data_IF_443086641680
#
_entry.id   IF_443086641680
#
_cell.length_a   1.000
_cell.length_b   1.000
_cell.length_c   1.000
_cell.angle_alpha   90.00
_cell.angle_beta   90.00
_cell.angle_gamma   90.00
#
_symmetry.space_group_name_H-M   'P 1'
#
loop_
_entity.id
_entity.type
_entity.pdbx_description
1 polymer ?
#
# COMPACT_ATOMS: atom_id res chain seq x y z
N UNK A 1 17.77 87.41 12.18
CA UNK A 1 17.61 86.02 12.75
C UNK A 1 17.20 85.28 11.06
N UNK A 2 17.91 84.42 10.02
CA UNK A 2 17.70 83.70 8.86
C UNK A 2 17.56 82.12 9.33
N UNK A 3 16.27 81.37 9.49
CA UNK A 3 15.69 79.96 9.52
C UNK A 3 16.69 79.70 8.26
N UNK A 4 16.86 78.64 8.48
CA UNK A 4 17.85 77.15 7.60
C UNK A 4 16.69 76.51 7.44
N UNK A 5 15.68 76.43 6.66
CA UNK A 5 14.99 75.23 5.72
C UNK A 5 16.11 74.04 5.55
N UNK A 6 15.79 72.89 6.10
CA UNK A 6 16.27 71.72 5.51
C UNK A 6 15.32 70.69 4.74
N UNK A 7 15.41 70.60 3.70
CA UNK A 7 14.81 69.63 3.33
C UNK A 7 14.83 68.51 3.54
N UNK A 8 14.40 67.33 3.71
CA UNK A 8 14.17 65.71 3.69
C UNK A 8 14.07 65.59 2.33
N UNK A 9 15.33 64.83 1.70
CA UNK A 9 15.06 64.59 0.36
C UNK A 9 14.60 62.95 0.58
N UNK A 10 13.52 62.38 0.82
CA UNK A 10 12.91 60.77 0.92
C UNK A 10 13.21 60.15 -0.37
N UNK A 11 14.61 59.89 -0.77
CA UNK A 11 14.51 58.73 -1.79
C UNK A 11 13.35 57.54 -1.12
N UNK A 12 12.48 56.74 -1.76
CA UNK A 12 11.93 55.52 -1.91
C UNK A 12 13.37 54.90 -2.52
N UNK A 13 13.81 53.80 -1.07
CA UNK A 13 14.22 52.71 -1.47
C UNK A 13 13.23 51.75 -1.71
N UNK A 14 12.98 51.38 -3.08
CA UNK A 14 12.38 50.30 -3.64
C UNK A 14 13.03 49.13 -3.04
N UNK A 15 12.33 48.47 -2.28
CA UNK A 15 13.15 46.92 -1.15
C UNK A 15 12.26 45.95 -2.45
N UNK A 16 12.74 45.48 -2.95
CA UNK A 16 12.58 43.82 -3.93
C UNK A 16 12.00 43.35 -3.08
N UNK A 17 10.64 42.59 -3.73
CA UNK A 17 10.45 41.50 -3.19
C UNK A 17 11.13 40.51 -3.10
N UNK A 18 11.55 40.10 -1.88
CA UNK A 18 12.26 38.62 -2.07
C UNK A 18 11.62 37.79 -1.97
N UNK A 19 12.06 35.98 -2.53
CA UNK A 19 11.12 35.38 -2.94
C UNK A 19 10.82 34.53 -1.50
N UNK A 20 9.96 34.07 -1.17
CA UNK A 20 9.44 33.40 0.22
C UNK A 20 10.16 32.40 0.53
N UNK A 21 11.19 32.38 1.56
CA UNK A 21 11.78 31.36 1.97
C UNK A 21 11.29 30.24 2.95
N UNK A 22 10.82 29.35 3.00
CA UNK A 22 10.09 28.11 3.98
C UNK A 22 10.79 28.44 5.16
N UNK A 23 11.87 28.87 5.52
CA UNK A 23 12.06 29.53 6.92
C UNK A 23 11.79 30.43 7.46
N UNK A 24 11.11 31.31 7.29
CA UNK A 24 10.20 32.71 7.30
C UNK A 24 8.64 32.18 7.77
N UNK A 25 8.34 31.42 7.63
CA UNK A 25 7.18 30.74 7.47
C UNK A 25 6.87 29.94 9.51
N UNK A 26 8.08 29.26 9.52
CA UNK A 26 8.45 28.75 10.60
C UNK A 26 8.59 29.64 12.12
N UNK A 27 9.18 30.99 11.52
CA UNK A 27 9.44 32.33 12.31
C UNK A 27 8.12 32.87 13.28
N UNK A 28 6.83 32.52 12.77
CA UNK A 28 5.96 32.79 13.04
C UNK A 28 5.35 32.50 14.97
N UNK A 29 6.21 30.92 14.35
CA UNK A 29 5.84 30.23 16.05
C UNK A 29 6.75 30.77 17.00
N UNK A 30 7.66 31.05 16.95
CA UNK A 30 9.33 31.92 17.73
C UNK A 30 8.59 33.32 18.57
N UNK A 31 7.66 33.98 17.38
CA UNK A 31 7.38 35.47 18.05
C UNK A 31 6.21 34.88 19.12
N UNK A 32 5.60 34.20 18.94
CA UNK A 32 4.13 34.18 20.23
C UNK A 32 4.84 33.58 21.54
N UNK A 33 5.81 33.39 21.87
CA UNK A 33 6.16 32.41 23.17
C UNK A 33 6.27 33.26 24.04
N UNK A 34 5.07 34.29 23.81
CA UNK A 34 4.72 35.30 25.52
C UNK A 34 3.12 34.92 25.88
N UNK A 35 2.91 34.22 26.24
CA UNK A 35 1.47 33.27 27.15
C UNK A 35 0.93 32.77 26.34
N UNK A 36 0.36 31.16 26.33
CA UNK A 36 -0.64 31.06 26.07
C UNK A 36 -2.01 31.23 25.73
N UNK A 37 -2.15 32.35 25.23
CA UNK A 37 -3.50 33.37 25.30
C UNK A 37 -4.42 32.49 24.37
N UNK A 38 -5.05 31.92 24.64
CA UNK A 38 -6.36 31.46 23.73
C UNK A 38 -6.25 32.04 22.20
N UNK A 39 -6.17 32.00 20.85
CA UNK A 39 -6.44 33.29 20.05
C UNK A 39 -7.42 33.68 19.90
N UNK A 40 -8.00 34.84 19.63
CA UNK A 40 -9.43 35.65 19.33
C UNK A 40 -10.23 34.65 18.73
N UNK A 41 -11.54 34.80 19.00
CA UNK A 41 -12.52 34.18 18.00
C UNK A 41 -12.62 34.15 16.77
N UNK A 42 -11.81 35.44 16.45
CA UNK A 42 -11.91 35.30 15.33
C UNK A 42 -10.61 35.34 14.36
N UNK A 43 -9.65 35.12 14.73
CA UNK A 43 -8.39 34.29 14.60
C UNK A 43 -8.29 32.74 14.46
N UNK A 44 -9.07 32.50 15.67
CA UNK A 44 -9.40 30.64 15.50
C UNK A 44 -10.42 30.22 14.22
N UNK A 45 -11.32 31.52 13.90
CA UNK A 45 -12.15 30.85 12.55
C UNK A 45 -11.44 31.48 11.46
N UNK A 46 -10.21 32.06 11.30
CA UNK A 46 -9.65 32.33 9.81
C UNK A 46 -8.50 31.18 9.99
N UNK A 47 -8.06 30.16 11.49
CA UNK A 47 -7.11 29.54 11.24
C UNK A 47 -8.12 28.00 10.82
N UNK A 48 -9.18 28.00 11.23
CA UNK A 48 -9.85 26.73 11.04
C UNK A 48 -10.11 27.29 9.10
N UNK A 49 -10.66 27.72 8.73
CA UNK A 49 -10.22 27.98 7.71
C UNK A 49 -9.67 27.61 6.91
N UNK A 50 -8.50 28.42 7.31
CA UNK A 50 -7.28 28.02 6.54
C UNK A 50 -6.69 26.46 6.69
N UNK A 51 -6.94 25.80 7.71
CA UNK A 51 -6.68 24.35 7.85
C UNK A 51 -7.79 23.44 6.60
N UNK A 52 -9.04 23.79 6.82
CA UNK A 52 -10.10 23.45 5.94
C UNK A 52 -9.75 23.11 4.17
N UNK A 53 -8.86 24.61 4.08
CA UNK A 53 -8.96 24.88 2.50
C UNK A 53 -7.59 23.64 2.20
N UNK A 54 -6.97 23.67 3.76
CA UNK A 54 -5.59 22.63 3.07
C UNK A 54 -6.42 21.06 3.36
N UNK A 55 -7.41 20.76 3.93
CA UNK A 55 -7.31 19.74 3.63
C UNK A 55 -8.22 19.08 2.83
N UNK A 56 -8.96 20.03 2.23
CA UNK A 56 -9.75 20.05 1.12
C UNK A 56 -8.73 19.80 -0.31
N UNK A 57 -7.74 20.35 -0.59
CA UNK A 57 -6.84 20.76 -1.57
C UNK A 57 -5.96 19.50 -1.68
N UNK A 58 -5.52 18.62 -0.03
CA UNK A 58 -5.04 17.19 0.08
C UNK A 58 -6.01 16.51 -0.15
N UNK A 59 -7.34 16.44 0.12
CA UNK A 59 -8.06 15.20 -0.07
C UNK A 59 -8.51 14.94 -2.27
N UNK A 60 -8.28 16.85 -2.51
CA UNK A 60 -8.38 16.33 -3.81
C UNK A 60 -7.10 15.53 -5.13
N UNK A 61 -5.87 16.37 -4.16
CA UNK A 61 -5.02 15.64 -4.71
C UNK A 61 -4.88 14.15 -4.55
N UNK A 62 -5.36 13.61 -3.35
CA UNK A 62 -5.16 12.01 -3.33
C UNK A 62 -6.58 11.63 -4.22
N UNK A 63 -7.83 12.06 -4.25
CA UNK A 63 -8.67 12.04 -5.46
C UNK A 63 -8.10 11.71 -7.12
N UNK A 64 -7.54 12.79 -7.38
CA UNK A 64 -6.57 12.49 -8.79
C UNK A 64 -5.68 11.22 -8.83
N UNK A 65 -4.59 11.38 -7.27
CA UNK A 65 -3.79 9.86 -7.58
C UNK A 65 -4.50 8.73 -7.85
N UNK A 66 -5.56 8.73 -7.24
CA UNK A 66 -6.70 7.38 -6.87
C UNK A 66 -7.16 7.21 -8.32
N UNK A 67 -7.74 8.11 -8.95
CA UNK A 67 -8.01 8.33 -10.14
C UNK A 67 -6.58 7.82 -11.52
N UNK A 68 -6.08 8.49 -11.33
CA UNK A 68 -4.56 8.51 -11.99
C UNK A 68 -4.43 7.16 -12.17
N UNK A 69 -4.35 6.19 -11.00
CA UNK A 69 -4.00 5.12 -10.56
C UNK A 69 -4.89 4.18 -11.08
N UNK A 70 -6.42 4.29 -11.01
CA UNK A 70 -7.54 3.98 -11.40
C UNK A 70 -7.24 3.86 -13.22
N UNK A 71 -6.96 4.58 -13.72
CA UNK A 71 -7.06 4.91 -15.05
C UNK A 71 -6.09 3.96 -15.59
N UNK A 72 -4.61 4.37 -15.24
CA UNK A 72 -3.33 3.17 -15.35
C UNK A 72 -3.79 1.68 -15.40
N UNK A 73 -4.42 1.08 -14.27
CA UNK A 73 -4.79 -0.39 -14.10
C UNK A 73 -6.32 -0.52 -14.97
N UNK A 74 -6.51 0.17 -15.71
CA UNK A 74 -8.05 0.23 -16.74
C UNK A 74 -7.39 -0.51 -18.10
N UNK A 75 -6.19 0.56 -18.05
CA UNK A 75 -5.79 0.59 -19.75
C UNK A 75 -4.93 -0.26 -20.23
N UNK A 76 -4.11 -1.01 -19.06
CA UNK A 76 -3.43 -2.06 -18.79
C UNK A 76 -4.03 -3.54 -18.50
N UNK A 77 -5.13 -3.57 -19.11
CA UNK A 77 -5.97 -4.40 -18.89
C UNK A 77 -5.41 -5.50 -19.91
N UNK A 78 -5.05 -7.01 -19.57
CA UNK A 78 -4.62 -7.55 -20.71
C UNK A 78 -5.76 -8.53 -21.13
N UNK A 79 -5.81 -8.42 -22.79
CA UNK A 79 -7.07 -8.85 -23.54
C UNK A 79 -7.45 -10.38 -23.39
N UNK A 80 -6.80 -11.17 -22.32
CA UNK A 80 -7.18 -12.02 -21.55
C UNK A 80 -8.29 -12.14 -20.55
N UNK A 81 -8.99 -11.49 -21.25
CA UNK A 81 -10.44 -11.60 -19.86
C UNK A 81 -11.10 -13.00 -19.84
N UNK A 82 -10.26 -14.07 -19.79
CA UNK A 82 -10.88 -15.38 -19.17
C UNK A 82 -11.30 -14.77 -17.90
N UNK A 83 -12.93 -15.36 -17.96
CA UNK A 83 -13.08 -15.38 -15.90
C UNK A 83 -12.42 -16.41 -15.15
N UNK A 84 -11.67 -15.25 -14.51
CA UNK A 84 -10.58 -16.22 -13.87
C UNK A 84 -12.06 -16.75 -12.51
N UNK A 85 -11.25 -17.90 -12.36
CA UNK A 85 -11.88 -18.10 -11.51
C UNK A 85 -11.43 -17.52 -10.07
N UNK A 86 -12.48 -17.46 -9.04
CA UNK A 86 -12.15 -16.47 -7.73
C UNK A 86 -11.32 -17.26 -6.88
N UNK A 87 -10.54 -16.14 -6.28
CA UNK A 87 -9.16 -16.49 -5.34
C UNK A 87 -9.57 -17.19 -4.47
N UNK A 88 -8.95 -18.87 -4.38
CA UNK A 88 -9.24 -19.47 -3.10
C UNK A 88 -8.06 -19.87 -2.55
N UNK A 89 -8.42 -20.25 -1.29
CA UNK A 89 -7.42 -20.90 -0.09
C UNK A 89 -6.54 -22.18 -0.82
N UNK A 90 -5.38 -21.92 -0.20
CA UNK A 90 -4.19 -23.29 -0.75
C UNK A 90 -4.68 -24.69 0.05
N UNK A 91 -5.61 -24.47 0.71
CA UNK A 91 -6.80 -25.85 1.30
C UNK A 91 -7.67 -25.89 0.58
N UNK A 92 -8.77 -25.06 -0.16
CA UNK A 92 -9.49 -25.72 -1.27
C UNK A 92 -9.41 -25.63 -2.20
N UNK A 93 -7.27 -25.29 -2.95
CA UNK A 93 -7.14 -25.90 -4.11
C UNK A 93 -6.42 -26.89 -4.19
N UNK A 94 -6.26 -27.92 -2.67
CA UNK A 94 -5.36 -28.90 -2.72
C UNK A 94 -6.99 -29.99 -2.90
N UNK A 95 -7.68 -29.97 -2.15
CA UNK A 95 -9.22 -30.50 -2.55
C UNK A 95 -9.35 -30.13 -3.83
N UNK A 96 -9.93 -29.44 -4.62
CA UNK A 96 -9.96 -29.54 -6.07
C UNK A 96 -9.47 -29.96 -6.81
N UNK A 97 -7.66 -30.63 -6.27
CA UNK A 97 -6.12 -31.17 -7.13
C UNK A 97 -6.90 -32.42 -6.98
N UNK A 98 -7.23 -32.93 -5.52
CA UNK A 98 -7.32 -34.38 -5.25
C UNK A 98 -8.44 -34.80 -5.93
N UNK A 99 -9.47 -34.10 -6.31
CA UNK A 99 -10.83 -34.42 -6.91
C UNK A 99 -10.73 -34.66 -8.50
N UNK A 100 -9.49 -33.97 -9.22
CA UNK A 100 -8.99 -33.41 -10.22
C UNK A 100 -8.21 -34.84 -10.33
N UNK A 101 -7.66 -35.91 -9.48
CA UNK A 101 -6.83 -36.84 -9.76
C UNK A 101 -5.06 -36.52 -9.46
N UNK A 102 -5.46 -35.20 -8.74
CA UNK A 102 -3.69 -35.09 -8.27
C UNK A 102 -3.54 -35.62 -6.88
N UNK A 103 -3.06 -36.48 -6.07
CA UNK A 103 -3.55 -36.99 -4.79
C UNK A 103 -1.91 -35.68 -4.35
N UNK A 104 -2.62 -34.82 -3.80
CA UNK A 104 -2.02 -33.86 -2.79
C UNK A 104 -2.41 -33.73 -1.79
N UNK A 105 -2.27 -33.70 -0.73
CA UNK A 105 -2.59 -33.05 0.61
C UNK A 105 -2.07 -31.32 0.98
N UNK A 106 -2.73 -30.45 1.82
CA UNK A 106 -2.67 -29.09 1.92
C UNK A 106 -1.33 -29.07 2.40
N UNK A 107 -0.69 -29.74 3.41
CA UNK A 107 0.71 -29.67 3.98
C UNK A 107 1.79 -29.95 2.89
N UNK A 108 1.69 -30.72 1.88
CA UNK A 108 2.06 -31.11 0.87
C UNK A 108 2.65 -29.99 -0.04
N UNK A 109 1.10 -29.67 -0.28
CA UNK A 109 1.03 -27.92 -1.12
C UNK A 109 1.63 -27.11 -0.83
N UNK A 110 1.30 -26.90 0.52
CA UNK A 110 2.44 -25.49 1.45
C UNK A 110 4.29 -25.82 1.29
N UNK A 111 4.40 -27.06 1.24
CA UNK A 111 5.84 -27.62 1.20
C UNK A 111 6.40 -27.02 -0.41
N UNK A 112 5.36 -27.86 -1.30
CA UNK A 112 5.53 -27.66 -2.21
C UNK A 112 5.87 -26.38 -3.20
N UNK A 113 5.26 -25.27 -2.59
CA UNK A 113 5.15 -23.90 -2.66
C UNK A 113 6.14 -23.24 -2.44
N UNK A 114 6.77 -23.69 -0.91
CA UNK A 114 7.58 -22.85 -0.60
C UNK A 114 9.04 -23.34 -1.15
N UNK A 115 9.16 -24.95 -1.56
CA UNK A 115 10.24 -25.25 -2.00
C UNK A 115 10.85 -24.56 -3.89
N UNK A 116 9.31 -24.78 -4.03
CA UNK A 116 9.89 -23.93 -5.43
C UNK A 116 10.08 -22.58 -5.55
N UNK A 117 9.70 -21.79 -4.49
CA UNK A 117 10.03 -20.22 -3.94
C UNK A 117 9.24 -19.31 -4.66
N UNK A 118 7.78 -20.04 -4.21
CA UNK A 118 6.37 -19.33 -4.46
C UNK A 118 6.27 -18.88 -2.98
N UNK A 119 6.01 -19.22 -1.89
CA UNK A 119 5.90 -18.47 -0.62
C UNK A 119 7.34 -18.76 -0.27
N UNK A 120 7.55 -18.10 1.11
CA UNK A 120 8.63 -17.94 1.95
C UNK A 120 9.26 -19.01 2.31
N UNK A 121 9.81 -19.44 2.47
CA UNK A 121 10.38 -20.84 3.50
C UNK A 121 10.76 -20.41 5.04
N UNK A 122 10.84 -18.84 5.12
CA UNK A 122 11.49 -18.89 7.01
C UNK A 122 10.64 -19.98 7.92
N UNK A 123 11.54 -20.24 9.17
CA UNK A 123 11.09 -20.54 9.86
C UNK A 123 9.92 -19.96 11.01
N UNK A 124 9.89 -18.61 10.72
CA UNK A 124 9.28 -17.74 11.45
C UNK A 124 7.60 -18.26 11.15
N UNK A 125 6.73 -18.81 12.19
CA UNK A 125 5.20 -18.97 11.27
C UNK A 125 4.72 -17.82 10.72
N UNK A 126 4.54 -16.70 10.55
CA UNK A 126 3.92 -15.55 9.99
C UNK A 126 3.94 -15.15 8.42
N UNK A 127 5.48 -15.73 8.32
CA UNK A 127 6.61 -15.14 7.32
C UNK A 127 6.22 -16.26 6.23
N UNK A 128 5.93 -17.35 6.60
CA UNK A 128 5.66 -18.88 6.17
C UNK A 128 4.29 -18.30 4.69
N UNK A 129 3.29 -17.86 5.66
CA UNK A 129 2.30 -17.27 4.49
C UNK A 129 2.27 -16.12 3.80
N UNK A 130 3.15 -15.47 3.43
CA UNK A 130 3.61 -14.39 2.49
C UNK A 130 4.16 -14.97 1.39
N UNK A 131 3.47 -14.68 -0.10
CA UNK A 131 3.75 -15.03 -1.42
C UNK A 131 5.19 -14.16 -1.70
N UNK A 132 5.92 -14.88 -2.70
CA UNK A 132 7.74 -14.09 -3.26
C UNK A 132 7.04 -12.89 -3.93
N UNK A 133 8.09 -12.01 -4.01
CA UNK A 133 7.97 -10.82 -5.06
C UNK A 133 7.57 -11.44 -6.28
N UNK A 134 8.29 -12.39 -6.43
CA UNK A 134 7.98 -13.47 -8.54
C UNK A 134 6.69 -13.67 -8.21
N UNK A 135 6.52 -14.08 -7.43
CA UNK A 135 4.69 -14.92 -7.02
C UNK A 135 3.62 -13.33 -7.35
N UNK A 136 3.84 -12.39 -6.28
CA UNK A 136 3.38 -11.12 -6.46
C UNK A 136 3.72 -10.85 -8.29
N UNK A 137 4.20 -10.29 -8.72
CA UNK A 137 4.32 -9.28 -9.83
C UNK A 137 3.89 -10.39 -11.03
N UNK A 138 3.70 -11.78 -11.39
CA UNK A 138 2.87 -12.54 -11.77
C UNK A 138 1.53 -12.97 -11.19
N UNK A 139 1.05 -11.79 -10.26
CA UNK A 139 -0.35 -12.25 -9.71
C UNK A 139 -0.78 -13.71 -9.93
N UNK A 140 0.23 -14.67 -8.97
CA UNK A 140 -0.34 -16.27 -8.91
C UNK A 140 -1.10 -16.30 -7.50
N UNK A 141 -0.35 -15.75 -6.60
CA UNK A 141 -1.06 -15.29 -5.38
C UNK A 141 -0.88 -14.18 -4.32
N UNK A 142 -1.73 -13.90 -3.62
CA UNK A 142 -2.33 -12.60 -3.02
C UNK A 142 -2.05 -13.64 -1.19
N UNK A 143 -1.73 -12.08 -0.44
CA UNK A 143 -1.95 -12.34 1.01
C UNK A 143 -2.99 -11.66 1.86
N UNK A 144 -4.09 -12.41 2.12
CA UNK A 144 -5.01 -11.57 3.23
C UNK A 144 -4.76 -11.82 4.81
N UNK A 145 -4.85 -10.34 5.18
CA UNK A 145 -4.86 -10.52 6.76
C UNK A 145 -5.98 -10.83 7.34
N UNK A 146 -6.19 -11.70 7.93
CA UNK A 146 -7.47 -12.25 8.86
C UNK A 146 -6.85 -11.79 9.95
N UNK A 147 -9.12 -11.38 10.81
CA UNK A 147 -8.61 -10.50 11.89
C UNK A 147 -8.90 -11.70 13.03
N UNK A 148 -7.99 -11.70 14.23
CA UNK A 148 -7.72 -12.72 14.97
C UNK A 148 -8.46 -11.98 16.30
N UNK A 149 -9.52 -12.50 17.02
CA UNK A 149 -9.53 -12.14 18.21
C UNK A 149 -8.72 -12.74 19.55
N UNK A 150 -7.95 -12.54 20.11
CA UNK A 150 -7.62 -13.24 21.46
C UNK A 150 -8.81 -12.89 22.44
N UNK A 151 -9.07 -14.22 23.02
CA UNK A 151 -10.53 -15.06 23.85
C UNK A 151 -9.82 -14.17 24.99
N UNK A 152 -7.78 -14.37 25.75
CA UNK A 152 -7.96 -13.87 27.15
C UNK A 152 -8.26 -12.32 27.24
N UNK A 153 -7.58 -11.74 26.25
CA UNK A 153 -6.72 -10.34 26.26
C UNK A 153 -8.03 -9.39 25.47
N UNK A 154 -8.67 -9.67 24.40
CA UNK A 154 -9.61 -8.94 24.01
C UNK A 154 -8.65 -8.03 22.99
N UNK A 155 -7.54 -8.60 22.68
CA UNK A 155 -7.08 -7.57 21.68
C UNK A 155 -7.16 -8.24 20.52
N UNK A 156 -6.95 -7.01 19.45
CA UNK A 156 -7.41 -7.37 18.10
C UNK A 156 -5.92 -7.89 16.94
N UNK A 157 -5.54 -9.18 17.17
CA UNK A 157 -4.61 -9.50 16.66
C UNK A 157 -4.94 -9.58 14.52
N UNK A 158 -4.32 -10.03 13.53
CA UNK A 158 -4.02 -9.95 12.61
C UNK A 158 -3.11 -11.58 11.95
N UNK A 159 -3.70 -12.31 11.14
CA UNK A 159 -3.06 -13.34 11.10
C UNK A 159 -2.78 -13.24 9.46
N UNK A 160 -1.84 -13.66 8.90
CA UNK A 160 -2.06 -13.39 7.08
C UNK A 160 -2.27 -14.99 6.71
N UNK A 161 -3.11 -14.71 5.49
CA UNK A 161 -3.60 -16.88 4.79
C UNK A 161 -2.74 -16.01 3.20
N UNK A 162 -2.61 -16.91 2.70
CA UNK A 162 -2.47 -17.54 1.37
C UNK A 162 -3.43 -17.70 0.15
N UNK A 163 -3.76 -17.15 -0.28
CA UNK A 163 -4.71 -17.22 -1.54
C UNK A 163 -4.32 -16.96 -2.81
N UNK A 164 -4.57 -17.81 -3.45
CA UNK A 164 -4.11 -18.36 -4.67
C UNK A 164 -5.47 -17.82 -5.54
N UNK A 165 -4.61 -16.98 -6.74
CA UNK A 165 -5.75 -16.62 -7.65
C UNK A 165 -5.92 -17.35 -9.12
N UNK A 166 -7.12 -16.66 -10.11
CA UNK A 166 -7.59 -17.81 -10.58
C UNK A 166 -6.58 -17.91 -11.82
N UNK A 167 -5.47 -17.23 -12.16
CA UNK A 167 -4.17 -17.78 -13.03
C UNK A 167 -3.29 -18.07 -11.97
N UNK A 168 -2.63 -18.26 -10.77
CA UNK A 168 -1.91 -19.26 -10.15
C UNK A 168 -2.82 -20.60 -10.24
N UNK A 169 -4.42 -20.91 -9.63
CA UNK A 169 -4.82 -21.94 -10.16
C UNK A 169 -4.16 -22.75 -10.94
N UNK A 170 -4.45 -22.13 -12.44
CA UNK A 170 -4.15 -22.46 -13.53
C UNK A 170 -3.38 -23.40 -13.81
N UNK A 171 -2.12 -22.16 -13.42
CA UNK A 171 -0.55 -22.45 -13.55
C UNK A 171 -0.01 -23.52 -12.31
N UNK A 172 -0.34 -23.44 -11.12
CA UNK A 172 0.09 -24.35 -10.04
C UNK A 172 -0.39 -25.84 -10.27
N UNK A 173 -1.93 -26.20 -11.00
CA UNK A 173 -2.19 -27.39 -11.75
C UNK A 173 -1.70 -27.99 -12.62
N UNK A 174 -1.03 -26.85 -13.73
CA UNK A 174 -0.14 -27.60 -14.90
C UNK A 174 0.90 -28.15 -14.18
N UNK A 175 1.46 -27.32 -13.50
CA UNK A 175 3.42 -27.30 -13.17
C UNK A 175 3.21 -28.44 -12.69
N UNK A 176 2.28 -29.15 -11.40
CA UNK A 176 2.18 -30.37 -10.50
C UNK A 176 2.23 -31.52 -11.51
N UNK A 177 0.96 -31.58 -12.45
CA UNK A 177 0.61 -32.03 -13.57
C UNK A 177 1.75 -32.73 -14.18
N UNK A 178 3.03 -32.03 -14.72
CA UNK A 178 4.00 -31.58 -15.30
C UNK A 178 5.15 -32.87 -14.72
N UNK A 179 4.88 -32.31 -13.08
CA UNK A 179 6.03 -33.25 -12.60
C UNK A 179 6.19 -34.30 -11.88
N UNK A 180 4.66 -34.46 -11.89
CA UNK A 180 4.42 -36.06 -11.68
C UNK A 180 4.09 -36.73 -12.58
N UNK A 181 3.86 -36.15 -13.97
CA UNK A 181 3.85 -37.29 -14.84
C UNK A 181 5.15 -37.47 -15.87
N UNK A 182 6.44 -36.68 -15.31
CA UNK A 182 7.75 -36.73 -15.09
C UNK A 182 8.38 -37.26 -14.29
N UNK A 183 8.06 -38.01 -12.89
CA UNK A 183 8.06 -38.51 -12.10
C UNK A 183 7.69 -40.43 -12.69
N UNK A 184 6.65 -40.26 -13.05
CA UNK A 184 5.94 -41.70 -13.56
C UNK A 184 6.34 -42.09 -14.85
N UNK A 185 7.33 -41.28 -15.71
CA UNK A 185 7.70 -41.73 -16.69
C UNK A 185 9.30 -42.16 -16.41
N UNK A 186 9.78 -41.35 -15.27
CA UNK A 186 10.96 -41.54 -15.08
C UNK A 186 11.39 -42.92 -13.76
N UNK A 187 10.54 -43.56 -13.18
CA UNK A 187 10.46 -44.47 -12.65
C UNK A 187 9.91 -45.92 -13.58
N UNK A 188 9.52 -45.84 -14.79
CA UNK A 188 9.16 -46.63 -15.58
C UNK A 188 10.46 -46.95 -16.33
N UNK A 189 11.28 -47.83 -16.24
CA UNK A 189 12.33 -48.32 -17.04
C UNK A 189 12.87 -49.44 -16.21
#
# INVERSE_FOLDING_TARGET
MKSKQTTMTTAAEEKGFSPWCASCALKQEDRVLGGFESLSDIDQCIELFFIEKQMEALQQDYREKMGYMKSQMSESKPADSREQDPACSVQELALKMQASGIDIGRNQLYFWLRHHGYAHYQSERTLQHLPTEESLAQNYMIAEKVPRRDKRIGKHSYNTRLLVTGRGQDFFIKALRAERGSAAKAVGV
#
